data_IF_851291641241
#
_entry.id   IF_851291641241
#
_cell.length_a   1.000
_cell.length_b   1.000
_cell.length_c   1.000
_cell.angle_alpha   90.00
_cell.angle_beta   90.00
_cell.angle_gamma   90.00
#
_symmetry.space_group_name_H-M   'P 1'
#
loop_
_entity.id
_entity.type
_entity.pdbx_description
1 polymer ?
#
# COMPACT_ATOMS: atom_id res chain seq x y z
N UNK A 1 -18.30 -58.39 -3.72
CA UNK A 1 -17.95 -57.29 -3.06
C UNK A 1 -17.06 -56.01 -3.41
N UNK A 2 -16.39 -55.58 -4.40
CA UNK A 2 -15.78 -54.97 -4.98
C UNK A 2 -15.74 -53.50 -4.97
N UNK A 3 -14.98 -53.17 -4.26
CA UNK A 3 -15.39 -51.28 -3.87
C UNK A 3 -13.89 -51.00 -5.31
N UNK A 4 -13.60 -49.65 -5.57
CA UNK A 4 -13.21 -49.04 -6.36
C UNK A 4 -12.06 -48.64 -5.67
N UNK A 5 -11.06 -48.56 -5.55
CA UNK A 5 -9.92 -47.75 -5.86
C UNK A 5 -10.34 -46.28 -5.86
N UNK A 6 -9.52 -45.54 -5.22
CA UNK A 6 -9.41 -43.60 -5.06
C UNK A 6 -8.50 -43.48 -6.41
N UNK A 7 -8.79 -42.45 -7.00
CA UNK A 7 -7.85 -41.56 -8.37
C UNK A 7 -6.62 -41.27 -7.69
N UNK A 8 -5.80 -41.56 -8.18
CA UNK A 8 -4.51 -41.27 -7.17
C UNK A 8 -4.39 -39.65 -8.43
N UNK A 9 -3.83 -38.94 -7.90
CA UNK A 9 -3.65 -37.74 -8.21
C UNK A 9 -2.55 -37.43 -9.26
N UNK A 10 -2.33 -37.21 -10.67
CA UNK A 10 -1.65 -37.29 -11.50
C UNK A 10 -0.38 -36.43 -11.09
N UNK A 11 0.87 -36.85 -11.53
CA UNK A 11 2.05 -35.84 -11.21
C UNK A 11 2.16 -34.09 -12.14
N UNK A 12 1.30 -34.33 -13.32
CA UNK A 12 1.15 -33.52 -14.02
C UNK A 12 0.30 -32.35 -13.76
N UNK A 13 -0.74 -32.89 -12.77
CA UNK A 13 -1.52 -31.42 -12.14
C UNK A 13 -0.24 -30.89 -11.09
N UNK A 14 0.76 -30.85 -11.10
CA UNK A 14 1.54 -29.91 -10.24
C UNK A 14 2.67 -29.50 -11.15
N UNK A 15 2.96 -29.88 -12.41
CA UNK A 15 3.38 -28.46 -13.17
C UNK A 15 2.90 -27.48 -13.88
N UNK A 16 1.33 -28.03 -13.49
CA UNK A 16 0.63 -26.97 -14.75
C UNK A 16 0.14 -25.92 -13.69
N UNK A 17 0.43 -25.65 -12.42
CA UNK A 17 0.47 -24.33 -11.53
C UNK A 17 1.24 -23.49 -11.71
N UNK A 18 2.54 -24.23 -11.75
CA UNK A 18 3.56 -23.92 -11.74
C UNK A 18 4.01 -23.19 -13.08
N UNK A 19 3.56 -23.75 -14.05
CA UNK A 19 3.59 -22.51 -15.65
C UNK A 19 2.43 -21.65 -15.13
N UNK A 20 1.31 -21.65 -14.37
CA UNK A 20 1.06 -20.77 -14.79
C UNK A 20 1.01 -19.67 -13.92
N UNK A 21 1.64 -19.91 -13.15
CA UNK A 21 2.53 -18.58 -11.65
C UNK A 21 3.43 -18.13 -12.78
N UNK A 22 4.06 -18.92 -13.07
CA UNK A 22 5.54 -18.34 -14.21
C UNK A 22 4.98 -17.32 -14.77
N UNK A 23 3.46 -18.02 -15.44
CA UNK A 23 3.25 -16.86 -16.98
C UNK A 23 2.81 -15.42 -16.49
N UNK A 24 1.88 -15.74 -15.09
CA UNK A 24 1.47 -14.63 -14.40
C UNK A 24 2.50 -13.57 -14.42
N UNK A 25 3.42 -14.39 -13.64
CA UNK A 25 4.97 -13.40 -13.24
C UNK A 25 5.46 -12.94 -14.33
N UNK A 26 5.29 -13.62 -15.51
CA UNK A 26 6.01 -12.96 -16.98
C UNK A 26 5.46 -11.62 -17.36
N UNK A 27 3.55 -11.80 -17.36
CA UNK A 27 3.07 -11.01 -17.56
C UNK A 27 2.78 -9.47 -17.11
N UNK A 28 3.26 -9.57 -15.37
CA UNK A 28 3.41 -8.52 -14.36
C UNK A 28 4.77 -8.25 -14.69
N UNK A 29 5.81 -8.51 -15.01
CA UNK A 29 7.03 -8.44 -15.34
C UNK A 29 7.24 -7.23 -16.37
N UNK A 30 6.69 -8.16 -17.60
CA UNK A 30 6.57 -7.11 -18.71
C UNK A 30 5.92 -5.64 -18.55
N UNK A 31 4.50 -5.67 -17.63
CA UNK A 31 3.49 -4.98 -17.47
C UNK A 31 4.29 -3.93 -16.86
N UNK A 32 5.20 -3.81 -15.59
CA UNK A 32 5.86 -3.06 -14.75
C UNK A 32 7.17 -2.69 -15.73
N UNK A 33 7.86 -3.11 -16.49
CA UNK A 33 8.69 -2.92 -17.69
C UNK A 33 8.54 -1.66 -18.67
N UNK A 34 6.98 -2.13 -18.85
CA UNK A 34 6.24 -0.95 -20.07
C UNK A 34 5.71 0.20 -19.41
N UNK A 35 5.26 0.07 -18.10
CA UNK A 35 5.18 1.26 -17.09
C UNK A 35 5.70 2.34 -16.87
N UNK A 36 7.05 1.50 -16.42
CA UNK A 36 8.60 2.57 -16.16
C UNK A 36 9.13 3.19 -17.40
N UNK A 37 8.64 2.38 -18.65
CA UNK A 37 9.15 3.26 -20.09
C UNK A 37 8.05 4.13 -20.77
N UNK A 38 6.84 4.08 -20.24
CA UNK A 38 5.69 5.16 -21.23
C UNK A 38 4.84 5.27 -20.29
N UNK A 39 4.47 5.33 -18.83
CA UNK A 39 3.47 5.78 -18.65
C UNK A 39 2.09 4.88 -18.34
N UNK A 40 1.32 5.08 -17.69
CA UNK A 40 -0.03 4.38 -17.38
C UNK A 40 -0.97 4.38 -18.71
N UNK A 41 -0.57 6.31 -19.25
CA UNK A 41 -1.79 6.06 -20.40
C UNK A 41 -1.30 5.92 -21.34
N UNK A 42 0.03 5.63 -21.95
CA UNK A 42 0.36 4.80 -23.11
C UNK A 42 0.86 3.20 -22.57
N UNK A 43 0.18 3.01 -21.90
CA UNK A 43 0.43 0.70 -21.12
C UNK A 43 -0.53 -0.06 -22.46
N UNK A 44 0.23 -0.56 -22.84
CA UNK A 44 -0.71 -0.99 -24.06
C UNK A 44 -0.47 -2.84 -23.77
N UNK A 45 -1.75 -3.46 -24.00
CA UNK A 45 -1.53 -4.63 -23.63
C UNK A 45 -0.97 -5.56 -24.80
N UNK A 46 -1.06 -5.24 -25.76
CA UNK A 46 -0.60 -5.84 -26.98
C UNK A 46 0.93 -6.48 -26.78
N UNK A 47 1.03 -5.11 -26.71
CA UNK A 47 2.87 -5.02 -26.18
C UNK A 47 3.38 -5.49 -24.80
N UNK A 48 2.80 -5.49 -24.06
CA UNK A 48 2.98 -6.36 -22.83
C UNK A 48 2.89 -7.98 -23.27
N UNK A 49 1.63 -8.04 -23.45
CA UNK A 49 1.77 -10.11 -23.60
C UNK A 49 2.89 -9.97 -24.75
N UNK A 50 3.09 -9.59 -25.72
CA UNK A 50 4.39 -9.99 -26.79
C UNK A 50 5.89 -9.83 -26.10
N UNK A 51 5.83 -8.92 -25.27
CA UNK A 51 6.80 -9.03 -24.12
C UNK A 51 7.48 -10.03 -23.16
N UNK A 52 6.29 -10.61 -22.37
CA UNK A 52 5.65 -11.90 -21.84
C UNK A 52 5.74 -13.00 -22.02
N UNK A 53 6.29 -12.79 -23.71
CA UNK A 53 6.22 -14.64 -24.77
C UNK A 53 4.69 -15.15 -24.37
N UNK A 54 3.87 -14.26 -24.55
CA UNK A 54 2.30 -14.72 -24.04
C UNK A 54 1.52 -14.09 -25.03
N UNK A 55 0.09 -14.90 -25.73
CA UNK A 55 -0.71 -14.44 -26.68
C UNK A 55 -1.60 -13.57 -25.92
N UNK A 56 -2.06 -12.48 -26.47
CA UNK A 56 -3.14 -11.09 -25.79
C UNK A 56 -4.28 -12.07 -25.38
N UNK A 57 -4.82 -13.53 -25.74
CA UNK A 57 -5.95 -13.63 -25.01
C UNK A 57 -5.50 -14.75 -23.73
N UNK A 58 -4.40 -15.01 -23.85
CA UNK A 58 -3.60 -15.35 -22.08
C UNK A 58 -3.52 -14.29 -21.22
N UNK A 59 -3.23 -13.27 -21.35
CA UNK A 59 -3.19 -11.90 -20.66
C UNK A 59 -4.53 -11.55 -20.16
N UNK A 60 -5.12 -12.01 -20.84
CA UNK A 60 -6.98 -11.70 -20.48
C UNK A 60 -7.34 -12.94 -19.11
N UNK A 61 -6.43 -14.05 -19.23
CA UNK A 61 -7.09 -15.05 -18.59
C UNK A 61 -6.66 -14.71 -17.22
N UNK A 62 -5.94 -14.36 -16.90
CA UNK A 62 -5.05 -13.98 -15.90
C UNK A 62 -5.55 -12.18 -15.39
N UNK A 63 -5.94 -11.56 -16.43
CA UNK A 63 -6.68 -10.14 -15.67
C UNK A 63 -7.51 -9.83 -16.49
N UNK A 64 -9.13 -9.52 -16.08
CA UNK A 64 -10.05 -9.48 -16.48
C UNK A 64 -9.83 -8.27 -17.12
N UNK A 65 -8.73 -7.40 -17.14
CA UNK A 65 -9.08 -5.94 -17.71
C UNK A 65 -7.45 -5.44 -17.23
N UNK A 66 -6.90 -4.09 -17.98
CA UNK A 66 -5.66 -3.11 -17.24
C UNK A 66 -5.55 -3.06 -15.89
N UNK A 67 -6.83 -2.46 -15.70
CA UNK A 67 -6.98 -1.88 -15.00
C UNK A 67 -6.27 -3.39 -12.84
N UNK A 68 -6.86 -4.66 -13.66
CA UNK A 68 -6.71 -5.42 -12.74
C UNK A 68 -5.33 -6.27 -12.75
N UNK A 69 -4.78 -6.28 -13.79
CA UNK A 69 -3.36 -6.28 -13.90
C UNK A 69 -2.41 -5.28 -13.12
N UNK A 70 -2.51 -4.04 -12.92
CA UNK A 70 -1.98 -2.83 -12.42
C UNK A 70 -2.26 -2.98 -11.02
N UNK A 71 -3.41 -2.87 -10.46
CA UNK A 71 -3.13 -3.87 -8.76
C UNK A 71 -2.81 -5.41 -8.81
N UNK A 72 -2.86 -5.92 -9.24
CA UNK A 72 -1.58 -7.17 -9.52
C UNK A 72 -0.63 -6.32 -9.14
N UNK A 73 0.00 -5.54 -9.88
CA UNK A 73 1.41 -5.54 -10.02
C UNK A 73 1.90 -4.28 -8.80
N UNK A 74 0.59 -3.74 -8.11
CA UNK A 74 0.69 -3.14 -7.34
C UNK A 74 0.77 -3.66 -5.65
N UNK A 75 0.48 -5.06 -5.70
CA UNK A 75 0.62 -5.67 -4.65
C UNK A 75 1.34 -5.96 -3.51
N UNK A 76 2.58 -6.23 -4.22
CA UNK A 76 3.83 -6.20 -3.37
C UNK A 76 3.77 -4.72 -2.87
N UNK A 77 3.91 -3.94 -2.96
CA UNK A 77 4.24 -2.37 -2.58
C UNK A 77 3.33 -2.09 -1.58
N UNK A 78 1.74 -2.13 -2.12
CA UNK A 78 0.72 -2.92 -0.77
C UNK A 78 0.97 -3.25 0.50
N UNK A 79 1.72 -4.83 0.30
CA UNK A 79 2.06 -5.67 1.27
C UNK A 79 3.21 -4.93 2.25
N UNK A 80 4.07 -4.36 1.36
CA UNK A 80 5.13 -3.60 1.77
C UNK A 80 4.77 -2.28 2.90
N UNK A 81 3.73 -1.48 2.45
CA UNK A 81 2.87 -0.66 3.33
C UNK A 81 2.47 -1.30 4.43
N UNK A 82 1.55 -2.31 4.56
CA UNK A 82 0.89 -2.90 5.63
C UNK A 82 1.67 -3.80 6.41
N UNK A 83 3.07 -3.84 6.04
CA UNK A 83 4.12 -4.65 7.18
C UNK A 83 4.16 -3.09 7.74
N UNK A 84 4.49 -2.02 7.57
CA UNK A 84 4.59 -0.65 8.58
C UNK A 84 3.80 -0.99 9.52
N UNK A 85 2.64 -1.01 9.10
CA UNK A 85 1.60 -1.18 10.17
C UNK A 85 2.18 -2.35 11.42
N UNK A 86 3.18 -3.28 11.10
CA UNK A 86 3.04 -4.19 12.45
C UNK A 86 4.49 -3.54 12.97
N UNK A 87 5.37 -2.71 12.44
CA UNK A 87 6.37 -1.38 13.29
C UNK A 87 5.28 -0.77 14.10
N UNK A 88 4.76 -0.61 13.70
CA UNK A 88 3.47 0.93 14.33
C UNK A 88 3.00 -0.37 15.87
N UNK A 89 2.66 -1.26 15.77
CA UNK A 89 1.90 -1.86 16.55
C UNK A 89 2.33 -2.63 17.60
N UNK A 90 3.85 -2.13 17.04
CA UNK A 90 4.89 -3.48 17.98
C UNK A 90 5.29 -2.72 19.70
N UNK A 91 4.64 -2.49 20.27
CA UNK A 91 4.43 -2.25 21.78
C UNK A 91 5.54 -2.63 22.85
N UNK A 92 7.19 -3.11 22.24
CA UNK A 92 7.55 -3.59 22.97
C UNK A 92 8.40 -2.27 22.76
N UNK A 93 8.42 -1.33 22.00
CA UNK A 93 9.27 -0.65 21.74
C UNK A 93 8.69 0.86 21.79
N UNK A 94 9.66 1.89 21.95
CA UNK A 94 8.98 3.24 22.46
C UNK A 94 8.33 4.27 21.48
N UNK A 95 7.20 4.84 21.99
CA UNK A 95 6.18 5.01 20.82
C UNK A 95 6.75 5.98 19.77
N UNK A 96 7.47 6.71 19.91
CA UNK A 96 8.74 7.59 18.89
C UNK A 96 9.31 6.94 18.15
N UNK A 97 10.04 5.84 18.68
CA UNK A 97 11.04 4.87 17.85
C UNK A 97 10.33 3.75 16.51
N UNK A 98 8.70 3.43 17.36
CA UNK A 98 7.58 2.82 16.26
C UNK A 98 7.03 3.84 15.10
N UNK A 99 6.90 5.04 15.59
CA UNK A 99 6.31 6.25 14.63
C UNK A 99 7.81 6.30 13.22
N UNK A 100 8.77 6.62 14.01
CA UNK A 100 9.87 6.85 13.06
C UNK A 100 9.75 6.02 12.27
N UNK A 101 10.06 4.62 13.04
CA UNK A 101 10.34 3.64 11.94
C UNK A 101 9.43 2.93 10.64
N UNK A 102 8.01 3.58 11.30
CA UNK A 102 6.90 3.40 10.60
C UNK A 102 6.98 3.92 9.28
N UNK A 103 7.18 5.35 9.77
CA UNK A 103 7.16 6.51 8.49
C UNK A 103 8.88 6.00 7.62
N UNK A 104 9.81 5.66 8.26
CA UNK A 104 10.81 5.55 7.49
C UNK A 104 10.86 4.07 6.41
N UNK A 105 9.90 3.34 7.19
CA UNK A 105 9.59 2.25 5.77
C UNK A 105 8.56 2.35 4.98
N UNK A 106 7.63 3.44 5.35
CA UNK A 106 6.94 4.05 4.47
C UNK A 106 7.83 5.10 2.97
N UNK A 107 8.13 5.66 3.70
CA UNK A 107 9.05 6.35 2.70
C UNK A 107 10.54 5.95 1.89
N UNK A 108 10.70 3.98 2.25
CA UNK A 108 11.53 3.28 1.37
C UNK A 108 11.04 3.10 0.83
N UNK A 109 9.58 2.38 0.93
CA UNK A 109 8.89 2.04 -0.11
C UNK A 109 8.29 2.89 -1.13
N UNK A 110 7.43 4.00 -0.95
CA UNK A 110 7.80 5.06 -1.76
C UNK A 110 8.89 5.06 -2.69
N UNK A 111 9.88 5.64 -2.06
CA UNK A 111 11.01 5.76 -3.23
C UNK A 111 11.48 4.46 -4.22
N UNK A 112 11.29 3.31 -3.08
CA UNK A 112 11.60 1.96 -4.26
C UNK A 112 10.72 1.81 -5.45
N UNK A 113 9.54 2.28 -5.00
CA UNK A 113 8.37 2.57 -6.16
C UNK A 113 8.05 3.51 -6.65
N UNK A 114 8.69 4.78 -6.75
CA UNK A 114 8.23 6.21 -7.41
C UNK A 114 7.74 5.96 -8.58
N UNK A 115 8.07 5.16 -9.32
CA UNK A 115 7.30 5.37 -11.01
C UNK A 115 5.61 4.48 -10.73
N UNK A 116 5.32 3.55 -9.85
CA UNK A 116 4.51 3.17 -9.78
C UNK A 116 3.03 4.29 -9.32
N UNK A 117 3.92 4.69 -7.67
CA UNK A 117 3.22 5.95 -7.19
C UNK A 117 2.74 6.76 -8.77
N UNK A 118 3.55 7.01 -9.03
CA UNK A 118 3.33 8.43 -10.16
C UNK A 118 2.45 7.56 -11.33
N UNK A 119 2.34 6.45 -12.04
CA UNK A 119 1.51 5.54 -12.64
C UNK A 119 0.41 6.21 -11.97
N UNK A 120 -0.17 5.65 -11.10
CA UNK A 120 -1.53 5.60 -10.07
C UNK A 120 -2.06 6.74 -9.83
N UNK A 121 -1.35 7.57 -9.90
CA UNK A 121 -1.45 9.34 -9.71
C UNK A 121 -2.04 9.37 -11.34
N UNK A 122 -1.54 9.69 -12.17
CA UNK A 122 -2.70 9.42 -13.31
C UNK A 122 -3.52 8.97 -13.72
N UNK A 123 -3.27 7.46 -12.98
CA UNK A 123 -4.74 6.85 -13.09
C UNK A 123 -5.63 6.82 -12.92
N UNK A 124 -5.85 7.48 -11.45
CA UNK A 124 -6.69 7.83 -10.57
C UNK A 124 -7.79 9.19 -11.34
N UNK A 125 -6.48 10.06 -11.70
CA UNK A 125 -7.74 11.06 -12.25
C UNK A 125 -8.47 10.77 -13.66
N UNK A 126 -7.70 9.28 -14.35
CA UNK A 126 -8.43 9.42 -15.44
C UNK A 126 -9.40 7.96 -15.34
N UNK A 127 -9.45 7.76 -14.19
CA UNK A 127 -10.03 6.46 -14.17
C UNK A 127 -10.80 6.00 -12.98
N UNK A 128 -12.03 5.83 -12.70
CA UNK A 128 -12.60 5.66 -11.33
C UNK A 128 -12.37 4.72 -10.71
N UNK A 129 -12.29 3.38 -11.38
CA UNK A 129 -12.16 2.25 -10.61
C UNK A 129 -11.10 2.16 -10.23
N UNK A 130 -9.93 2.71 -10.75
CA UNK A 130 -8.15 2.31 -10.13
C UNK A 130 -8.42 3.54 -8.88
N UNK A 131 -9.57 4.77 -9.09
CA UNK A 131 -9.34 5.91 -8.12
C UNK A 131 -10.07 5.14 -6.67
N UNK A 132 -11.13 4.18 -6.69
CA UNK A 132 -12.18 3.57 -5.26
C UNK A 132 -10.93 2.64 -4.93
N UNK A 133 -10.14 1.50 -5.92
CA UNK A 133 -9.15 0.55 -5.45
C UNK A 133 -8.28 1.16 -4.61
N UNK A 134 -7.81 2.78 -5.19
CA UNK A 134 -6.22 3.37 -4.13
C UNK A 134 -6.91 3.89 -2.77
N UNK A 135 -8.09 4.61 -3.00
CA UNK A 135 -8.89 4.78 -1.45
C UNK A 135 -9.60 3.90 -1.03
N UNK A 136 -9.49 2.64 -1.31
CA UNK A 136 -10.14 1.18 -0.40
C UNK A 136 -8.39 0.81 -0.03
N UNK A 137 -7.86 1.14 -0.72
CA UNK A 137 -6.25 0.08 -0.17
C UNK A 137 -5.62 1.01 1.13
N UNK A 138 -6.19 2.68 0.99
CA UNK A 138 -5.49 3.71 1.85
C UNK A 138 -6.31 3.67 3.00
N UNK A 139 -7.91 3.51 2.75
CA UNK A 139 -8.53 3.49 4.10
C UNK A 139 -8.30 1.63 4.68
N UNK A 140 -8.09 0.76 3.87
CA UNK A 140 -7.32 -0.49 4.99
C UNK A 140 -6.24 -0.32 5.81
N UNK A 141 -5.66 1.24 5.97
CA UNK A 141 -4.57 1.24 7.31
C UNK A 141 -5.34 1.86 8.25
N UNK A 142 -6.36 2.53 8.16
CA UNK A 142 -7.26 3.48 9.60
C UNK A 142 -7.32 2.70 10.71
N UNK A 143 -7.90 1.36 10.76
CA UNK A 143 -8.00 0.31 11.70
C UNK A 143 -6.87 0.00 12.38
N UNK A 144 -5.77 0.21 11.58
CA UNK A 144 -4.62 -0.70 12.71
C UNK A 144 -4.03 0.86 13.67
N UNK A 145 -3.93 1.44 12.51
CA UNK A 145 -3.71 3.18 13.48
C UNK A 145 -4.43 3.32 14.84
N UNK A 146 -5.46 3.32 14.48
CA UNK A 146 -7.31 3.36 15.40
C UNK A 146 -6.80 2.51 16.77
N UNK A 147 -6.16 1.20 16.12
CA UNK A 147 -6.36 0.21 17.59
C UNK A 147 -4.98 0.37 18.25
N UNK A 148 -3.96 1.06 17.33
CA UNK A 148 -2.52 1.67 18.59
C UNK A 148 -2.70 2.83 19.22
N UNK A 149 -3.72 3.77 18.59
CA UNK A 149 -4.09 4.93 19.45
C UNK A 149 -5.34 4.57 20.66
N UNK A 150 -6.10 3.93 20.02
CA UNK A 150 -6.95 2.82 21.31
C UNK A 150 -6.42 2.51 22.46
N UNK A 151 -4.93 1.85 22.11
CA UNK A 151 -4.51 0.86 22.97
C UNK A 151 -3.52 2.23 23.87
N UNK A 152 -2.88 2.89 23.32
CA UNK A 152 -1.91 3.94 24.22
C UNK A 152 -2.67 5.00 25.03
N UNK A 153 -4.02 5.01 24.89
CA UNK A 153 -4.97 5.53 25.88
C UNK A 153 -5.59 4.63 26.97
N UNK A 154 -6.01 3.51 26.76
CA UNK A 154 -6.25 2.63 27.18
C UNK A 154 -5.13 2.01 28.51
N UNK A 155 -4.04 2.22 28.16
CA UNK A 155 -2.42 2.14 28.87
C UNK A 155 -1.99 3.55 29.64
N UNK A 156 -2.46 4.56 29.45
CA UNK A 156 -2.74 5.63 30.08
C UNK A 156 -1.44 6.40 29.60
N UNK A 157 -0.80 6.23 28.07
CA UNK A 157 0.28 6.47 27.87
C UNK A 157 0.15 7.89 26.82
N UNK A 158 -0.91 8.03 25.82
CA UNK A 158 -1.71 9.04 25.26
C UNK A 158 -2.65 9.24 26.31
N UNK A 159 -3.10 10.62 26.16
CA UNK A 159 -4.76 11.63 26.70
C UNK A 159 -5.68 10.94 25.74
N UNK A 160 -6.94 11.28 26.78
CA UNK A 160 -8.17 11.13 26.17
C UNK A 160 -8.25 12.07 24.86
N UNK A 161 -9.29 11.98 23.93
CA UNK A 161 -8.81 12.93 22.76
C UNK A 161 -10.25 12.50 21.92
N UNK A 162 -10.39 12.67 20.84
CA UNK A 162 -11.50 12.23 19.49
C UNK A 162 -11.40 11.16 19.32
N UNK A 163 -12.38 10.38 18.70
CA UNK A 163 -12.14 9.39 17.83
C UNK A 163 -11.11 8.55 17.55
N UNK A 164 -10.19 7.44 17.95
CA UNK A 164 -9.60 6.95 17.91
C UNK A 164 -9.47 7.01 16.42
N UNK A 165 -10.56 6.60 15.28
CA UNK A 165 -10.44 6.12 13.89
C UNK A 165 -10.67 7.55 13.26
N UNK A 166 -11.29 8.69 13.92
CA UNK A 166 -10.97 10.66 13.21
C UNK A 166 -9.62 10.80 13.13
N UNK A 167 -9.09 10.37 14.27
CA UNK A 167 -7.46 10.85 14.20
C UNK A 167 -6.52 9.89 13.00
N UNK A 168 -7.12 8.63 13.19
CA UNK A 168 -6.16 8.07 12.03
C UNK A 168 -6.09 7.98 10.44
N UNK A 169 -7.94 8.63 10.49
CA UNK A 169 -8.25 8.91 8.86
C UNK A 169 -7.44 10.65 9.12
N UNK A 170 -7.22 11.50 9.62
CA UNK A 170 -6.81 12.59 9.27
C UNK A 170 -5.23 12.30 9.30
N UNK A 171 -4.22 11.38 9.86
CA UNK A 171 -2.91 10.65 10.34
C UNK A 171 -2.34 10.42 8.55
N UNK A 172 -3.64 9.39 7.98
CA UNK A 172 -3.64 9.05 6.80
C UNK A 172 -4.10 9.91 5.78
N UNK A 173 -4.67 10.92 5.57
CA UNK A 173 -4.54 12.54 4.98
C UNK A 173 -2.91 13.45 4.99
N UNK A 174 -2.91 13.11 6.01
CA UNK A 174 -0.91 13.69 6.52
C UNK A 174 0.18 12.85 5.45
N UNK A 175 -0.21 11.80 5.71
CA UNK A 175 0.85 10.53 5.36
C UNK A 175 0.85 10.53 3.59
N UNK A 176 -0.31 10.66 2.77
CA UNK A 176 -0.67 10.49 1.81
C UNK A 176 -0.01 12.19 0.76
N UNK A 177 -0.31 13.22 1.86
CA UNK A 177 0.49 14.52 1.36
C UNK A 177 2.10 14.13 1.55
N UNK A 178 2.68 13.57 2.15
CA UNK A 178 4.18 13.39 2.57
C UNK A 178 4.66 12.34 1.76
N UNK A 179 3.93 11.16 0.87
CA UNK A 179 4.06 10.35 0.45
C UNK A 179 4.07 11.11 -1.34
N UNK A 180 2.93 12.21 -1.43
CA UNK A 180 2.89 12.75 -2.75
C UNK A 180 3.88 13.82 -2.75
N UNK A 181 4.79 14.49 -1.13
CA UNK A 181 5.77 15.76 -1.29
C UNK A 181 6.99 14.81 -2.15
N UNK A 182 7.20 13.22 -1.38
CA UNK A 182 8.38 12.38 -2.10
C UNK A 182 8.38 12.20 -3.47
N UNK A 183 7.39 11.81 -3.87
CA UNK A 183 7.41 11.86 -5.41
C UNK A 183 8.01 13.00 -6.48
N UNK A 184 6.81 14.20 -5.97
CA UNK A 184 6.53 15.02 -6.93
C UNK A 184 7.80 15.79 -6.29
N UNK A 185 8.36 15.98 -5.65
CA UNK A 185 9.61 16.43 -4.95
C UNK A 185 9.33 17.92 -4.22
N UNK A 186 10.32 19.06 -3.69
CA UNK A 186 9.83 20.05 -3.26
C UNK A 186 11.30 20.81 -2.69
N UNK A 187 10.82 22.19 -1.63
CA UNK A 187 12.08 22.71 -1.19
C UNK A 187 12.72 22.10 -0.24
N UNK A 188 12.20 21.28 0.77
CA UNK A 188 12.43 20.91 1.98
C UNK A 188 12.82 19.28 1.38
N UNK A 189 14.47 18.34 2.40
CA UNK A 189 15.09 17.24 2.48
C UNK A 189 13.92 16.61 2.85
N UNK A 190 14.69 14.91 2.70
CA UNK A 190 13.51 13.92 2.95
C UNK A 190 13.40 13.86 4.36
N UNK A 191 14.93 14.33 5.23
CA UNK A 191 15.41 14.14 6.97
C UNK A 191 14.12 14.80 7.26
N UNK A 192 14.21 16.49 6.42
CA UNK A 192 13.25 17.66 7.11
C UNK A 192 11.54 17.20 7.24
N UNK A 193 11.28 16.00 6.27
CA UNK A 193 9.83 15.77 6.11
C UNK A 193 9.60 14.89 6.64
N UNK A 194 10.38 14.21 7.13
CA UNK A 194 10.64 12.97 7.71
C UNK A 194 10.28 13.70 9.98
N UNK A 195 11.10 14.60 10.09
CA UNK A 195 11.12 14.86 10.97
C UNK A 195 9.34 15.82 11.59
N UNK A 196 9.58 16.50 10.44
CA UNK A 196 8.21 17.42 10.23
C UNK A 196 6.67 16.17 10.59
N UNK A 197 6.78 15.11 9.91
CA UNK A 197 5.92 14.06 10.10
C UNK A 197 5.74 13.53 11.39
N UNK A 198 7.10 13.26 12.14
CA UNK A 198 7.07 12.41 12.98
C UNK A 198 6.85 13.45 14.19
N UNK A 199 7.08 14.58 14.25
CA UNK A 199 6.54 15.71 15.04
C UNK A 199 5.44 15.66 15.13
N UNK A 200 4.62 15.89 13.70
CA UNK A 200 2.97 15.53 13.68
C UNK A 200 1.94 14.42 14.08
N UNK A 201 2.39 13.40 14.16
CA UNK A 201 2.04 12.23 14.47
C UNK A 201 2.39 12.06 16.01
N UNK A 202 3.57 12.28 16.58
CA UNK A 202 3.62 12.59 18.04
C UNK A 202 2.98 13.61 18.95
N UNK A 203 2.72 14.63 18.12
CA UNK A 203 2.19 15.95 18.45
C UNK A 203 0.20 15.87 18.81
N UNK A 204 -0.31 14.73 17.48
CA UNK A 204 -1.25 14.25 17.20
C UNK A 204 -2.04 13.06 18.67
N UNK A 205 -1.23 12.43 18.93
CA UNK A 205 -1.52 11.02 19.66
C UNK A 205 -0.77 11.47 20.85
N UNK A 206 -0.08 11.89 21.06
CA UNK A 206 0.28 12.19 22.40
C UNK A 206 0.43 13.96 23.31
N UNK A 207 -0.53 14.60 22.16
CA UNK A 207 -0.30 16.16 22.90
C UNK A 207 -1.79 16.05 23.34
N UNK A 208 -1.56 17.28 24.38
CA UNK A 208 -2.69 17.31 25.25
C UNK A 208 -3.53 19.12 24.35
N UNK A 209 -4.76 18.57 23.70
CA UNK A 209 -5.46 20.08 23.78
C UNK A 209 -6.11 20.57 24.81
N UNK A 210 -5.10 21.55 25.77
CA UNK A 210 -6.03 22.42 26.86
C UNK A 210 -7.02 22.84 26.59
N UNK A 211 -8.58 22.33 26.95
CA UNK A 211 -9.60 22.93 26.90
C UNK A 211 -9.11 24.30 27.77
N UNK A 212 -9.28 25.10 27.01
CA UNK A 212 -9.25 26.50 28.05
C UNK A 212 -10.27 27.26 27.31
N UNK A 213 -10.84 26.63 28.60
CA UNK A 213 -12.78 27.43 28.88
C UNK A 213 -12.15 28.92 29.31
N UNK A 214 -12.49 29.32 28.75
CA UNK A 214 -12.31 31.04 29.08
C UNK A 214 -13.72 31.22 30.22
N UNK A 215 -13.58 31.67 30.89
CA UNK A 215 -14.35 32.10 32.41
C UNK A 215 -15.37 33.05 31.77
N UNK A 216 -16.71 32.81 31.69
CA UNK A 216 -17.92 33.32 31.90
C UNK A 216 -17.89 34.40 32.53
#
# INVERSE_FOLDING_TARGET
MTSPGAPTRSPLDRRQPQRSDQRRAAILAALDEHLKQTGFDALNIAEVARQAGVGRSAFYFYFENKAAAVAALLEPMHEALLAANTILADTAQPPRTRIRDTLEAVLRTTEDHRYLFQAMWEARAANGGVRDMWDQARESFVPTVAAVIAAERAEGRAPDGPDPRVLASLLMELNDRLVERIIIGGSLARHQLLEGAEAMWMGTIYGTVSETVAPR
#
